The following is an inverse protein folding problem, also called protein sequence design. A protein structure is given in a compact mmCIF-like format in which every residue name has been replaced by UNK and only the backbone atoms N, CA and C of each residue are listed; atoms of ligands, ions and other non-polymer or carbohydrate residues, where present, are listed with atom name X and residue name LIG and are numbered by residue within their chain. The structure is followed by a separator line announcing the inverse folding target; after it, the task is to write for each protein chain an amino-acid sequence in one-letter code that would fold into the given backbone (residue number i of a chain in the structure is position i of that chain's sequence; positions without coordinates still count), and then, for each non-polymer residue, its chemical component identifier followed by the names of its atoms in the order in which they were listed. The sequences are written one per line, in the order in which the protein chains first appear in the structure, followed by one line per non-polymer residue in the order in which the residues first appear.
data_IF_671068405844
#
_entry.id   IF_671068405844
#
_cell.length_a   1.000
_cell.length_b   1.000
_cell.length_c   1.000
_cell.angle_alpha   90.00
_cell.angle_beta   90.00
_cell.angle_gamma   90.00
#
_symmetry.space_group_name_H-M   'P 1'
#
loop_
_entity.id
_entity.type
_entity.pdbx_description
1 polymer ?
#
# COMPACT_ATOMS: atom_id res chain seq x y z
N UNK A 1 -34.44 11.12 -6.80
CA UNK A 1 -35.66 11.87 -6.42
C UNK A 1 -34.71 12.00 -5.35
N UNK A 2 -34.71 11.52 -4.19
CA UNK A 2 -34.47 11.99 -3.11
C UNK A 2 -32.70 12.45 -3.04
N UNK A 3 -32.28 11.57 -3.73
CA UNK A 3 -30.34 12.34 -3.94
C UNK A 3 -30.24 13.43 -4.60
N UNK A 4 -31.22 13.11 -6.10
CA UNK A 4 -31.51 14.38 -6.87
C UNK A 4 -31.30 15.96 -5.83
N UNK A 5 -32.36 15.45 -5.02
CA UNK A 5 -32.96 16.55 -4.58
C UNK A 5 -31.64 17.03 -3.50
N UNK A 6 -31.10 16.37 -2.62
CA UNK A 6 -29.86 16.38 -1.69
C UNK A 6 -28.72 16.75 -2.78
N UNK A 7 -28.53 16.87 -3.93
CA UNK A 7 -27.45 16.94 -4.65
C UNK A 7 -27.48 18.29 -5.07
N UNK A 8 -28.88 18.99 -5.34
CA UNK A 8 -29.59 20.17 -5.97
C UNK A 8 -29.32 21.27 -4.82
N UNK A 9 -29.67 20.60 -3.57
CA UNK A 9 -29.63 21.34 -2.17
C UNK A 9 -28.28 21.89 -1.88
N UNK A 10 -26.95 21.11 -2.25
CA UNK A 10 -25.90 21.08 -2.11
C UNK A 10 -25.52 22.37 -2.66
N UNK A 11 -25.65 21.74 -4.26
CA UNK A 11 -25.47 23.09 -5.56
C UNK A 11 -25.87 24.33 -4.93
N UNK A 12 -27.39 24.02 -4.27
CA UNK A 12 -27.71 25.73 -3.64
C UNK A 12 -26.87 26.39 -2.78
N UNK A 13 -26.64 25.75 -1.87
CA UNK A 13 -25.87 25.88 -0.20
C UNK A 13 -24.51 26.80 -1.13
N UNK A 14 -23.62 26.32 -2.07
CA UNK A 14 -22.32 26.11 -2.43
C UNK A 14 -22.52 27.78 -3.31
N UNK A 15 -23.65 28.03 -4.38
CA UNK A 15 -23.82 28.77 -4.99
C UNK A 15 -24.03 30.21 -3.88
N UNK A 16 -25.16 29.82 -2.54
CA UNK A 16 -25.50 31.22 -1.63
C UNK A 16 -23.93 31.25 -1.12
N UNK A 17 -23.07 30.41 -0.51
CA UNK A 17 -21.95 30.77 -0.34
C UNK A 17 -21.23 31.78 -0.88
N UNK A 18 -20.99 31.49 -2.58
CA UNK A 18 -20.64 32.07 -3.11
C UNK A 18 -20.82 33.70 -3.32
N UNK A 19 -22.40 33.83 -3.37
CA UNK A 19 -22.97 35.38 -3.54
C UNK A 19 -22.96 35.79 -2.06
N UNK A 20 -22.49 35.58 -0.97
CA UNK A 20 -22.28 35.55 0.46
C UNK A 20 -20.63 36.28 0.79
N UNK A 21 -20.12 35.10 0.01
CA UNK A 21 -18.57 35.91 0.04
C UNK A 21 -18.03 36.47 -0.44
N UNK A 22 -18.60 37.05 -2.15
CA UNK A 22 -17.99 37.62 -2.54
C UNK A 22 -18.48 39.27 -1.97
N UNK A 23 -18.97 39.41 -1.17
CA UNK A 23 -19.44 40.72 -0.24
C UNK A 23 -18.05 40.94 0.70
N UNK A 24 -17.53 40.47 0.94
CA UNK A 24 -16.48 40.70 1.98
C UNK A 24 -15.02 41.54 1.10
N UNK A 25 -15.11 42.96 1.62
CA UNK A 25 -14.02 44.07 1.66
C UNK A 25 -14.09 44.67 0.00
N UNK A 26 -14.97 45.13 -0.82
CA UNK A 26 -14.84 46.67 -1.53
C UNK A 26 -15.14 45.38 -3.33
N UNK A 27 -16.64 45.93 -3.50
CA UNK A 27 -16.95 45.30 -4.96
C UNK A 27 -18.22 45.37 -5.20
N UNK A 28 -18.94 46.36 -5.64
CA UNK A 28 -19.54 46.36 -6.33
C UNK A 28 -21.38 45.92 -5.99
N UNK A 29 -22.15 46.79 -5.82
CA UNK A 29 -23.63 47.42 -6.25
C UNK A 29 -24.86 46.37 -6.73
N UNK A 30 -24.50 44.96 -6.71
CA UNK A 30 -25.63 44.20 -6.84
C UNK A 30 -26.23 43.26 -5.44
N UNK A 31 -25.12 43.15 -4.23
CA UNK A 31 -25.79 42.06 -3.68
C UNK A 31 -26.44 42.85 -2.77
N UNK A 32 -27.16 44.33 -2.21
CA UNK A 32 -27.57 44.89 -1.32
C UNK A 32 -29.18 44.61 -2.08
N UNK A 33 -29.60 44.65 -3.14
CA UNK A 33 -30.92 45.10 -3.48
C UNK A 33 -31.72 42.86 -3.98
N UNK A 34 -30.38 41.93 -3.68
CA UNK A 34 -31.23 40.69 -3.39
C UNK A 34 -31.46 40.40 -2.21
N UNK A 35 -30.67 41.18 -0.98
CA UNK A 35 -31.29 40.90 0.62
C UNK A 35 -32.15 41.83 0.74
N UNK A 36 -33.06 42.41 0.24
CA UNK A 36 -34.52 43.21 0.14
C UNK A 36 -35.48 42.80 -0.03
N UNK A 37 -35.55 41.97 -0.83
CA UNK A 37 -36.47 41.09 -1.41
C UNK A 37 -36.42 39.67 -1.41
N UNK A 38 -35.65 39.16 -0.42
CA UNK A 38 -35.21 37.65 0.31
C UNK A 38 -36.57 37.88 1.65
N UNK A 39 -37.29 36.74 1.79
CA UNK A 39 -38.07 36.60 2.52
C UNK A 39 -37.65 36.03 3.84
N UNK A 40 -38.16 37.42 5.10
CA UNK A 40 -37.33 37.27 6.52
C UNK A 40 -36.96 36.20 7.25
N UNK A 41 -37.28 34.77 6.90
CA UNK A 41 -36.91 33.10 7.13
C UNK A 41 -35.67 33.26 6.82
N UNK A 42 -34.89 33.62 5.66
CA UNK A 42 -33.47 33.39 5.18
C UNK A 42 -33.03 34.89 5.48
N UNK A 43 -33.71 36.10 5.73
CA UNK A 43 -32.18 37.37 6.31
C UNK A 43 -31.38 37.00 7.25
N UNK A 44 -31.94 35.98 8.15
CA UNK A 44 -30.84 36.04 9.32
C UNK A 44 -29.85 34.93 9.23
N UNK A 45 -29.37 34.20 8.44
CA UNK A 45 -28.55 33.23 8.48
C UNK A 45 -26.94 33.97 7.50
N UNK A 46 -26.27 33.82 8.57
CA UNK A 46 -24.44 34.17 8.75
C UNK A 46 -24.38 33.26 7.66
N UNK A 47 -23.05 33.56 6.64
CA UNK A 47 -22.24 32.82 5.97
C UNK A 47 -21.78 31.61 6.52
N UNK A 48 -21.65 31.41 7.76
CA UNK A 48 -21.37 30.42 8.30
C UNK A 48 -22.01 29.18 8.94
N UNK A 49 -23.48 29.81 9.38
CA UNK A 49 -24.67 28.89 8.98
C UNK A 49 -25.19 28.07 7.82
N UNK A 50 -24.65 28.82 6.24
CA UNK A 50 -25.01 28.06 5.54
C UNK A 50 -24.07 27.61 5.13
N UNK A 51 -22.58 27.48 5.58
CA UNK A 51 -21.29 26.62 5.39
C UNK A 51 -21.40 25.41 5.96
N UNK A 52 -22.46 25.46 6.89
CA UNK A 52 -22.52 24.05 7.91
C UNK A 52 -23.61 23.66 7.67
N UNK A 53 -24.98 24.08 7.04
CA UNK A 53 -25.91 23.65 6.41
C UNK A 53 -25.35 22.98 5.40
N UNK A 54 -24.02 23.20 4.11
CA UNK A 54 -23.69 22.71 3.12
C UNK A 54 -22.69 21.50 3.63
N UNK A 55 -21.95 21.15 4.87
CA UNK A 55 -21.54 20.45 5.19
C UNK A 55 -22.06 19.81 5.97
N UNK A 56 -23.37 19.47 6.50
CA UNK A 56 -24.36 18.52 6.84
C UNK A 56 -24.91 17.62 5.63
N UNK A 57 -25.41 18.73 5.03
CA UNK A 57 -25.66 18.44 3.39
C UNK A 57 -24.40 16.89 2.64
N UNK A 58 -23.81 17.62 2.48
CA UNK A 58 -22.65 16.95 1.80
C UNK A 58 -22.03 15.93 3.05
N UNK A 59 -22.31 15.67 4.40
CA UNK A 59 -22.06 14.12 5.00
C UNK A 59 -23.04 13.44 4.91
N UNK A 60 -24.59 13.64 4.58
CA UNK A 60 -25.56 12.41 4.45
C UNK A 60 -25.39 12.57 2.85
N UNK A 61 -25.11 13.30 1.96
CA UNK A 61 -24.68 12.58 0.64
C UNK A 61 -23.65 11.70 0.69
N UNK A 62 -22.48 12.02 1.18
CA UNK A 62 -21.03 10.67 1.58
C UNK A 62 -21.95 9.54 2.73
N UNK A 63 -22.70 9.63 3.29
CA UNK A 63 -23.42 8.36 3.84
C UNK A 63 -24.10 7.72 2.99
N UNK A 64 -25.39 8.34 2.13
CA UNK A 64 -25.91 7.70 1.12
C UNK A 64 -25.47 6.89 -0.01
N UNK A 65 -23.79 7.54 -0.20
CA UNK A 65 -23.50 7.29 -1.51
C UNK A 65 -21.77 6.41 -1.43
N UNK A 66 -21.77 6.43 0.10
CA UNK A 66 -20.11 5.19 0.50
C UNK A 66 -20.25 4.14 -0.05
N UNK A 67 -19.46 3.39 -0.71
CA UNK A 67 -18.96 1.91 -1.05
C UNK A 67 -20.34 0.74 -0.09
N UNK A 68 -20.19 1.28 1.04
CA UNK A 68 -21.22 0.30 1.85
C UNK A 68 -22.63 0.54 1.50
N UNK A 69 -22.78 1.30 1.57
CA UNK A 69 -24.34 2.10 1.16
C UNK A 69 -25.16 1.36 -0.10
N UNK A 70 -23.91 1.47 -0.73
CA UNK A 70 -24.30 1.30 -2.59
C UNK A 70 -24.42 -0.35 -2.36
N UNK A 71 -23.48 -1.25 -1.65
CA UNK A 71 -23.48 -2.48 -1.56
C UNK A 71 -24.05 -3.40 -0.64
N UNK A 72 -24.93 -2.26 0.49
CA UNK A 72 -25.98 -2.71 1.00
C UNK A 72 -27.27 -2.66 0.15
N UNK A 73 -27.30 -1.52 -0.75
CA UNK A 73 -28.50 -1.39 -1.59
C UNK A 73 -28.91 -2.61 -2.54
N UNK A 74 -27.70 -2.75 -2.91
CA UNK A 74 -27.52 -4.17 -4.07
C UNK A 74 -28.19 -5.46 -3.63
N UNK A 75 -27.41 -5.07 -1.85
CA UNK A 75 -27.78 -6.57 -1.21
C UNK A 75 -29.39 -6.84 -0.60
N UNK A 76 -30.29 -5.75 -0.86
CA UNK A 76 -31.85 -5.67 -0.83
C UNK A 76 -32.20 -5.54 -1.98
N UNK A 77 -31.49 -5.48 -3.02
CA UNK A 77 -31.98 -5.19 -4.58
C UNK A 77 -32.13 -6.73 -5.27
N UNK A 78 -31.29 -7.05 -4.91
CA UNK A 78 -30.80 -8.46 -5.26
C UNK A 78 -30.43 -9.75 -4.33
N UNK A 79 -30.84 -10.93 -4.64
CA UNK A 79 -30.57 -12.12 -3.73
C UNK A 79 -29.09 -12.58 -4.88
N UNK A 80 -29.33 -12.60 -6.01
CA UNK A 80 -27.74 -13.25 -6.74
C UNK A 80 -26.98 -12.02 -6.88
N UNK A 81 -26.95 -10.74 -6.37
CA UNK A 81 -25.95 -10.60 -5.47
C UNK A 81 -25.11 -10.73 -4.60
N UNK A 82 -25.93 -11.36 -3.64
CA UNK A 82 -25.52 -11.60 -2.59
C UNK A 82 -24.28 -13.44 -2.61
N UNK A 83 -25.35 -13.99 -3.81
CA UNK A 83 -24.92 -15.43 -3.96
C UNK A 83 -23.22 -14.58 -4.64
N UNK A 84 -23.50 -13.69 -5.65
CA UNK A 84 -21.58 -13.97 -6.40
C UNK A 84 -21.32 -12.79 -5.24
N UNK A 85 -21.15 -12.22 -4.58
CA UNK A 85 -20.77 -11.86 -3.31
C UNK A 85 -19.76 -12.83 -2.95
N UNK A 86 -20.72 -13.97 -2.02
CA UNK A 86 -20.39 -14.95 -1.11
C UNK A 86 -19.22 -15.76 -1.89
N UNK A 87 -19.55 -16.25 -3.26
CA UNK A 87 -18.30 -16.89 -4.06
C UNK A 87 -17.48 -16.12 -4.23
N UNK A 88 -17.51 -15.14 -4.45
CA UNK A 88 -16.32 -14.30 -4.34
C UNK A 88 -15.06 -14.20 -3.15
N UNK A 89 -16.12 -14.01 -1.96
CA UNK A 89 -15.23 -14.08 -0.53
C UNK A 89 -14.71 -15.48 0.01
N UNK A 90 -15.76 -16.63 -0.96
CA UNK A 90 -15.17 -17.97 -0.85
C UNK A 90 -13.93 -18.10 -1.48
N UNK A 91 -13.73 -17.96 -3.01
CA UNK A 91 -12.64 -17.80 -3.69
C UNK A 91 -11.70 -16.94 -3.23
N UNK A 92 -11.29 -15.57 -2.28
CA UNK A 92 -10.65 -15.21 -2.07
C UNK A 92 -10.22 -15.76 -0.74
N UNK A 93 -10.81 -16.64 0.37
CA UNK A 93 -9.88 -17.15 1.09
C UNK A 93 -9.79 -18.25 1.00
N UNK A 94 -10.12 -19.42 -0.10
CA UNK A 94 -9.44 -20.37 -0.54
C UNK A 94 -7.75 -19.73 -1.15
N UNK A 95 -7.90 -18.96 -2.03
CA UNK A 95 -6.73 -18.05 -2.50
C UNK A 95 -5.44 -17.70 -1.41
N UNK A 96 -6.19 -16.85 -0.59
CA UNK A 96 -5.29 -16.77 0.86
C UNK A 96 -4.82 -18.11 1.26
N UNK A 97 -5.62 -18.99 1.80
CA UNK A 97 -5.09 -20.20 2.32
C UNK A 97 -4.11 -20.76 1.16
N UNK A 98 -3.97 -20.95 -0.04
CA UNK A 98 -3.05 -21.73 -0.64
C UNK A 98 -2.18 -20.43 -0.43
N UNK A 99 -1.98 -19.18 -0.35
CA UNK A 99 -0.27 -18.32 -0.29
C UNK A 99 -0.07 -18.72 1.02
N UNK A 100 -0.66 -19.21 2.29
CA UNK A 100 -0.41 -19.06 3.43
C UNK A 100 0.13 -20.64 3.52
N UNK A 101 0.19 -21.36 2.82
CA UNK A 101 0.49 -22.97 2.55
C UNK A 101 1.72 -22.96 1.90
N UNK A 102 1.89 -22.29 0.91
CA UNK A 102 2.86 -21.96 0.08
C UNK A 102 3.99 -21.15 0.63
N UNK A 103 3.83 -20.41 1.45
CA UNK A 103 5.03 -19.47 2.09
C UNK A 103 5.43 -20.34 3.35
N UNK A 104 4.54 -21.20 3.89
CA UNK A 104 4.67 -21.99 4.77
C UNK A 104 5.89 -23.66 3.99
N UNK A 105 5.47 -23.79 2.91
CA UNK A 105 6.56 -24.86 2.31
C UNK A 105 7.66 -23.87 2.00
N UNK A 106 7.57 -22.68 1.33
CA UNK A 106 9.57 -22.02 0.56
C UNK A 106 9.86 -21.68 2.45
N UNK A 107 8.98 -21.45 3.55
CA UNK A 107 10.18 -21.16 4.71
C UNK A 107 11.04 -22.37 5.22
N UNK A 108 10.31 -23.65 4.94
CA UNK A 108 10.76 -24.91 5.08
C UNK A 108 11.75 -25.18 4.45
N UNK A 109 12.11 -25.02 2.88
CA UNK A 109 12.50 -25.31 1.83
C UNK A 109 13.81 -24.71 2.16
N UNK A 110 13.90 -23.12 2.63
CA UNK A 110 14.38 -22.06 2.86
C UNK A 110 15.32 -22.28 4.01
N UNK A 111 15.08 -22.87 5.10
CA UNK A 111 15.78 -23.47 6.20
C UNK A 111 16.73 -24.54 5.97
N UNK A 112 16.09 -25.96 5.48
CA UNK A 112 16.42 -26.85 4.83
C UNK A 112 17.68 -26.19 3.70
N UNK A 113 17.99 -25.47 2.86
CA UNK A 113 18.78 -24.77 1.85
C UNK A 113 20.21 -24.32 2.69
N UNK A 114 19.65 -23.64 3.97
CA UNK A 114 20.72 -22.50 4.36
C UNK A 114 21.31 -23.75 5.77
N UNK A 115 20.58 -24.84 6.10
CA UNK A 115 21.46 -25.86 6.91
C UNK A 115 22.24 -26.90 5.95
N UNK A 116 21.60 -27.24 4.67
CA UNK A 116 22.64 -27.82 3.54
C UNK A 116 23.95 -26.70 3.25
N UNK A 117 23.65 -25.62 3.45
CA UNK A 117 24.86 -24.58 2.96
C UNK A 117 25.80 -24.40 4.28
N UNK A 118 24.97 -24.27 4.99
CA UNK A 118 26.18 -24.13 6.62
C UNK A 118 27.06 -25.31 6.80
N UNK A 119 26.81 -26.31 6.61
CA UNK A 119 27.52 -27.87 6.34
C UNK A 119 28.40 -28.13 5.11
N UNK A 120 28.08 -27.34 4.23
CA UNK A 120 28.92 -27.48 3.28
C UNK A 120 30.13 -26.96 2.85
N UNK A 121 29.60 -25.34 3.87
CA UNK A 121 30.72 -24.03 3.99
C UNK A 121 31.61 -24.79 5.14
N UNK A 122 31.66 -25.62 6.00
CA UNK A 122 31.68 -25.95 7.02
C UNK A 122 33.15 -26.71 6.21
N UNK A 123 32.72 -27.52 5.52
CA UNK A 123 33.53 -28.89 4.96
C UNK A 123 34.43 -28.00 4.18
N UNK A 124 34.18 -27.02 3.32
CA UNK A 124 34.34 -26.54 2.12
C UNK A 124 35.73 -25.48 3.29
N UNK A 125 35.59 -25.18 3.98
CA UNK A 125 36.57 -24.43 5.20
C UNK A 125 37.89 -25.35 5.11
N UNK A 126 37.78 -26.41 5.65
CA UNK A 126 38.58 -27.61 6.13
C UNK A 126 39.42 -27.54 5.07
N UNK A 127 38.68 -28.40 3.98
CA UNK A 127 39.32 -28.79 2.93
C UNK A 127 40.43 -27.53 2.24
N UNK A 128 39.58 -26.27 1.94
CA UNK A 128 40.86 -24.94 1.71
C UNK A 128 41.89 -25.19 2.68
N UNK A 129 41.60 -25.12 4.21
CA UNK A 129 42.88 -25.29 5.34
C UNK A 129 43.81 -26.10 4.84
N UNK A 130 43.26 -27.20 4.63
CA UNK A 130 44.09 -28.55 4.05
C UNK A 130 44.97 -28.23 2.68
N UNK A 131 44.55 -28.12 1.72
CA UNK A 131 45.39 -27.51 0.24
C UNK A 131 45.82 -26.06 0.81
N UNK A 132 46.03 -25.55 1.50
CA UNK A 132 46.80 -24.34 2.25
C UNK A 132 47.73 -24.82 2.72
N UNK A 133 47.98 -25.92 3.96
CA UNK A 133 48.63 -26.73 4.21
C UNK A 133 49.54 -27.36 3.57
N UNK A 134 49.59 -28.06 2.32
CA UNK A 134 49.85 -29.13 1.31
C UNK A 134 50.42 -28.14 0.24
N UNK A 135 50.44 -27.04 -0.09
CA UNK A 135 50.71 -25.93 -1.33
C UNK A 135 51.98 -25.42 0.27
N UNK A 136 52.02 -25.18 1.09
CA UNK A 136 53.22 -24.66 1.86
C UNK A 136 53.88 -25.71 2.10
N UNK A 137 53.76 -27.04 2.28
CA UNK A 137 55.05 -28.30 1.81
C UNK A 137 55.11 -28.55 0.89
N UNK A 138 54.65 -28.66 0.08
CA UNK A 138 54.87 -28.57 -1.73
C UNK A 138 56.10 -27.72 -1.77
N UNK A 139 55.54 -26.13 -1.54
CA UNK A 139 56.63 -25.31 -1.83
C UNK A 139 58.19 -25.64 -0.79
N UNK A 140 57.66 -25.87 0.51
CA UNK A 140 59.39 -26.39 1.15
C UNK A 140 59.81 -27.18 0.68
N UNK A 141 59.52 -28.73 0.06
CA UNK A 141 59.98 -29.67 -0.65
C UNK A 141 60.80 -29.06 -1.54
N UNK A 142 60.34 -28.62 -2.70
CA UNK A 142 60.83 -27.89 -3.91
C UNK A 142 62.02 -26.84 -3.58
N UNK A 143 61.56 -26.19 -2.79
CA UNK A 143 62.45 -24.90 -2.35
C UNK A 143 63.98 -25.91 -1.70
N UNK A 144 64.05 -26.91 -0.69
CA UNK A 144 65.45 -27.53 -0.33
C UNK A 144 65.60 -28.37 -1.43
N UNK A 145 65.17 -28.82 -2.60
CA UNK A 145 65.86 -29.40 -3.58
C UNK A 145 66.66 -28.06 -4.41
N UNK A 146 65.88 -27.25 -4.46
CA UNK A 146 66.39 -25.93 -5.22
C UNK A 146 67.67 -24.72 -4.63
N UNK A 147 68.26 -25.46 -3.34
CA UNK A 147 69.07 -24.52 -2.97
C UNK A 147 68.49 -23.17 -2.42
N UNK A 148 67.86 -23.15 -1.50
CA UNK A 148 66.73 -22.65 -0.81
C UNK A 148 66.10 -21.22 -1.54
N UNK A 149 66.12 -21.44 -3.06
CA UNK A 149 65.37 -20.63 -3.25
C UNK A 149 64.05 -20.38 -2.92
N UNK A 150 63.54 -19.53 -3.07
CA UNK A 150 61.49 -18.88 -2.60
C UNK A 150 60.87 -19.60 -3.93
N UNK A 151 59.69 -20.49 -4.08
CA UNK A 151 59.14 -21.09 -4.77
C UNK A 151 57.61 -20.75 -4.37
N UNK A 152 56.94 -20.23 -5.12
CA UNK A 152 55.54 -19.86 -5.43
C UNK A 152 55.12 -20.40 -6.49
N UNK A 153 53.39 -21.46 -5.91
CA UNK A 153 52.71 -22.09 -6.54
C UNK A 153 51.90 -21.05 -7.00
N UNK A 154 51.96 -21.27 -8.51
CA UNK A 154 50.72 -20.46 -9.47
C UNK A 154 49.92 -21.65 -10.05
N UNK A 155 48.77 -20.58 -9.78
CA UNK A 155 47.40 -21.57 -10.87
C UNK A 155 46.14 -21.36 -10.29
N UNK A 156 45.17 -22.56 -10.29
CA UNK A 156 44.22 -22.40 -10.75
C UNK A 156 43.49 -22.48 -8.34
N UNK A 157 44.42 -23.54 -7.61
CA UNK A 157 44.46 -23.39 -6.73
C UNK A 157 44.86 -22.04 -6.20
N UNK A 158 45.14 -21.19 -6.71
CA UNK A 158 45.26 -19.57 -6.43
C UNK A 158 43.50 -19.01 -6.80
N UNK A 159 42.75 -19.49 -7.16
CA UNK A 159 41.38 -18.69 -7.19
C UNK A 159 40.46 -19.26 -6.15
N UNK A 160 40.46 -20.76 -5.62
CA UNK A 160 40.03 -20.92 -4.09
C UNK A 160 40.29 -20.48 -3.23
N UNK A 161 40.92 -19.08 -3.13
CA UNK A 161 41.37 -18.60 -1.79
C UNK A 161 41.21 -17.21 -1.48
#
# INVERSE_FOLDING_TARGET
MLLDDLMELFEFTKQRINETVGRGEGGGGGGFVLQVDLPSSVQGYSSKDIEEMSCNVSSVIDSLTNKKSQQLLLMLGSQSYLDRLSSQLIRQQELSRRASSLVSEYTYKIKEASELQTECEGSLSLLVADVKKIKIMVSKEISKKYNDRIVNITGDINQLF
#
